data_IF_014642745382
#
_entry.id   IF_014642745382
#
_cell.length_a   1.000
_cell.length_b   1.000
_cell.length_c   1.000
_cell.angle_alpha   90.00
_cell.angle_beta   90.00
_cell.angle_gamma   90.00
#
_symmetry.space_group_name_H-M   'P 1'
#
loop_
_entity.id
_entity.type
_entity.pdbx_description
1 polymer ?
#
# COMPACT_ATOMS: atom_id res chain seq x y z
N UNK A 1 -87.43 42.48 -40.60
CA UNK A 1 -86.32 41.07 -40.90
C UNK A 1 -84.94 41.97 -40.38
N UNK A 2 -84.91 41.59 -38.74
CA UNK A 2 -83.90 42.38 -38.39
C UNK A 2 -82.58 41.27 -38.78
N UNK A 3 -81.28 41.85 -39.64
CA UNK A 3 -79.85 41.04 -39.73
C UNK A 3 -79.12 41.14 -38.48
N UNK A 4 -79.30 39.42 -38.17
CA UNK A 4 -78.35 39.12 -37.24
C UNK A 4 -76.99 38.91 -38.11
N UNK A 5 -76.00 39.84 -37.30
CA UNK A 5 -74.51 39.97 -37.30
C UNK A 5 -73.62 39.10 -36.39
N UNK A 6 -72.80 38.20 -37.29
CA UNK A 6 -71.90 37.59 -36.11
C UNK A 6 -70.62 38.54 -35.95
N UNK A 7 -70.88 38.55 -34.39
CA UNK A 7 -69.79 39.14 -34.15
C UNK A 7 -68.34 38.99 -33.86
N UNK A 8 -67.29 39.96 -34.16
CA UNK A 8 -65.99 39.66 -34.39
C UNK A 8 -65.54 38.63 -33.43
N UNK A 9 -64.82 37.64 -34.00
CA UNK A 9 -63.83 36.58 -32.89
C UNK A 9 -62.99 37.71 -32.07
N UNK A 10 -62.65 37.37 -30.97
CA UNK A 10 -61.95 37.61 -29.92
C UNK A 10 -60.50 38.05 -30.37
N UNK A 11 -59.73 38.87 -29.48
CA UNK A 11 -58.50 38.34 -29.92
C UNK A 11 -57.60 37.71 -29.05
N UNK A 12 -56.67 36.99 -29.61
CA UNK A 12 -55.88 35.45 -29.03
C UNK A 12 -55.20 36.33 -27.96
N UNK A 13 -55.15 35.77 -26.79
CA UNK A 13 -54.32 36.11 -25.48
C UNK A 13 -53.15 36.25 -25.66
N UNK A 14 -52.10 36.66 -25.32
CA UNK A 14 -50.66 36.86 -25.30
C UNK A 14 -49.74 35.91 -24.76
N UNK A 15 -49.21 35.13 -25.43
CA UNK A 15 -48.43 33.96 -24.90
C UNK A 15 -47.68 34.52 -23.67
N UNK A 16 -47.51 33.63 -22.27
CA UNK A 16 -47.02 33.86 -21.32
C UNK A 16 -45.39 33.68 -21.67
N UNK A 17 -44.27 34.54 -20.71
CA UNK A 17 -43.17 34.67 -20.55
C UNK A 17 -42.52 33.42 -20.90
N UNK A 18 -41.62 33.11 -20.76
CA UNK A 18 -40.87 31.98 -20.67
C UNK A 18 -40.22 31.94 -18.91
N UNK A 19 -40.12 30.94 -18.56
CA UNK A 19 -40.00 30.68 -17.02
C UNK A 19 -37.83 31.36 -17.46
N UNK A 20 -37.43 31.58 -15.82
CA UNK A 20 -36.20 31.85 -16.13
C UNK A 20 -35.62 30.38 -15.80
N UNK A 21 -34.27 30.16 -16.12
CA UNK A 21 -33.31 29.65 -16.33
C UNK A 21 -33.00 28.91 -14.18
N UNK A 22 -32.72 28.04 -14.90
CA UNK A 22 -32.46 27.12 -13.49
C UNK A 22 -30.86 27.79 -12.92
N UNK A 23 -30.61 27.36 -11.47
CA UNK A 23 -29.38 27.97 -11.12
C UNK A 23 -28.62 27.19 -11.33
N UNK A 24 -27.20 27.56 -11.66
CA UNK A 24 -26.17 26.35 -12.20
C UNK A 24 -25.40 26.05 -10.66
N UNK A 25 -25.44 24.27 -11.24
CA UNK A 25 -24.82 23.69 -10.30
C UNK A 25 -23.77 24.06 -9.68
N UNK A 26 -23.63 23.91 -8.09
CA UNK A 26 -22.21 24.04 -7.50
C UNK A 26 -20.94 23.72 -8.05
N UNK A 27 -19.75 24.63 -8.74
CA UNK A 27 -18.37 23.94 -9.09
C UNK A 27 -18.14 22.75 -8.04
N UNK A 28 -17.62 21.56 -8.10
CA UNK A 28 -16.91 20.48 -7.59
C UNK A 28 -15.65 21.20 -7.09
N UNK A 29 -15.41 21.24 -5.55
CA UNK A 29 -13.95 21.84 -4.81
C UNK A 29 -13.21 20.10 -5.13
N UNK A 30 -12.24 20.28 -6.33
CA UNK A 30 -11.04 20.24 -6.68
C UNK A 30 -10.16 20.44 -5.92
N UNK A 31 -9.44 20.33 -4.65
CA UNK A 31 -8.73 20.75 -4.27
C UNK A 31 -7.21 21.20 -4.68
N UNK A 32 -6.88 22.25 -5.91
CA UNK A 32 -5.92 22.99 -6.05
C UNK A 32 -4.75 23.16 -5.23
N UNK A 33 -4.15 21.99 -3.95
CA UNK A 33 -2.49 22.59 -3.33
C UNK A 33 -1.72 23.01 -4.15
N UNK A 34 -1.54 24.16 -3.46
CA UNK A 34 -0.55 25.17 -3.44
C UNK A 34 0.96 24.04 -2.68
N UNK A 35 1.42 24.35 -3.58
CA UNK A 35 3.08 23.59 -3.04
C UNK A 35 3.75 24.14 -1.92
N UNK A 36 3.41 23.38 -0.91
CA UNK A 36 4.29 23.14 0.11
C UNK A 36 4.24 22.12 0.73
N UNK A 37 5.46 21.86 1.66
CA UNK A 37 6.39 20.44 1.46
C UNK A 37 5.31 18.88 1.82
N UNK A 38 4.69 18.48 1.21
CA UNK A 38 3.82 17.47 1.71
C UNK A 38 4.98 16.25 1.54
N UNK A 39 6.04 16.12 1.99
CA UNK A 39 7.07 15.25 2.45
C UNK A 39 6.89 14.83 4.38
N UNK A 40 6.44 15.97 4.91
CA UNK A 40 6.36 15.29 6.27
C UNK A 40 5.01 15.47 6.42
N UNK A 41 3.96 15.44 5.72
CA UNK A 41 2.39 14.92 6.39
C UNK A 41 1.84 13.55 5.86
N UNK A 42 3.01 12.96 5.00
CA UNK A 42 2.55 11.83 4.24
C UNK A 42 3.16 10.61 5.16
N UNK A 43 3.65 11.48 6.78
CA UNK A 43 4.44 10.65 7.79
C UNK A 43 3.20 10.07 8.84
N UNK A 44 2.49 10.12 8.78
CA UNK A 44 1.64 9.59 9.69
C UNK A 44 0.81 8.55 8.79
N UNK A 45 1.70 7.93 8.36
CA UNK A 45 1.29 6.44 7.82
C UNK A 45 1.57 5.05 8.92
N UNK A 46 0.60 4.10 8.53
CA UNK A 46 0.94 2.81 9.19
C UNK A 46 1.73 1.68 8.15
N UNK A 47 2.04 2.45 7.30
CA UNK A 47 3.36 1.47 6.57
C UNK A 47 4.76 2.36 6.31
N UNK A 48 5.31 1.52 6.42
CA UNK A 48 7.15 2.37 6.81
C UNK A 48 7.46 1.79 5.17
N UNK A 49 8.61 2.18 4.19
CA UNK A 49 9.47 1.21 3.85
C UNK A 49 10.74 1.52 3.83
N UNK A 50 11.87 0.33 3.99
CA UNK A 50 13.09 0.47 3.99
C UNK A 50 13.63 0.33 2.60
N UNK A 51 14.34 1.03 1.76
CA UNK A 51 15.39 0.89 0.65
C UNK A 51 16.76 0.88 0.62
N UNK A 52 16.92 0.21 0.12
CA UNK A 52 18.90 -0.17 -0.39
C UNK A 52 19.30 -0.04 -1.31
N UNK A 53 19.97 0.88 -1.82
CA UNK A 53 20.43 0.90 -2.98
C UNK A 53 21.87 -0.25 -3.53
N UNK A 54 22.09 -0.29 -2.58
CA UNK A 54 23.79 -1.51 -2.66
C UNK A 54 22.96 -3.12 -3.03
N UNK A 55 23.24 -3.80 -3.98
CA UNK A 55 23.34 -5.18 -3.67
C UNK A 55 23.91 -5.69 -2.86
N UNK A 56 23.83 -6.55 -1.52
CA UNK A 56 23.97 -7.02 -0.15
C UNK A 56 24.81 -8.45 -1.35
N UNK A 57 26.09 -8.88 -0.81
CA UNK A 57 26.66 -9.85 -1.74
C UNK A 57 26.59 -10.83 -0.79
N UNK A 58 25.94 -10.76 0.98
CA UNK A 58 26.04 -11.87 1.50
C UNK A 58 25.21 -12.78 1.39
N UNK A 59 26.23 -13.67 1.55
CA UNK A 59 25.46 -15.63 1.62
C UNK A 59 24.84 -16.08 2.87
N UNK A 60 25.36 -15.57 3.94
CA UNK A 60 24.63 -15.62 5.34
C UNK A 60 24.68 -14.82 6.29
N UNK A 61 22.97 -15.10 6.88
CA UNK A 61 23.30 -14.08 8.17
C UNK A 61 22.29 -12.72 7.64
N UNK A 62 22.02 -11.60 8.55
CA UNK A 62 21.19 -10.32 8.48
C UNK A 62 21.73 -9.57 6.98
N UNK A 63 20.67 -9.93 6.16
CA UNK A 63 20.76 -9.23 4.33
C UNK A 63 20.35 -7.47 4.79
N UNK A 64 19.01 -7.29 5.23
CA UNK A 64 18.60 -5.93 5.60
C UNK A 64 17.96 -5.87 6.81
N UNK A 65 17.84 -4.85 7.67
CA UNK A 65 17.08 -4.00 8.63
C UNK A 65 16.14 -3.08 8.29
N UNK A 66 14.92 -2.88 8.78
CA UNK A 66 14.46 -2.04 8.69
C UNK A 66 14.48 -1.24 10.15
N UNK A 67 14.37 0.06 10.73
CA UNK A 67 13.81 0.42 12.02
C UNK A 67 12.52 1.29 12.24
N UNK A 68 11.74 0.79 12.72
CA UNK A 68 10.30 1.29 13.11
C UNK A 68 9.96 1.12 14.59
N UNK A 69 8.60 2.79 15.00
CA UNK A 69 7.90 2.57 15.85
C UNK A 69 6.51 1.85 15.62
N UNK A 70 6.40 1.09 16.26
CA UNK A 70 5.24 0.19 16.30
C UNK A 70 4.07 1.37 17.48
N UNK A 71 2.70 1.70 17.01
CA UNK A 71 2.28 2.19 17.42
C UNK A 71 1.36 2.03 18.45
N UNK A 72 0.71 0.73 17.95
CA UNK A 72 -0.55 0.20 19.56
C UNK A 72 -0.12 -1.18 19.39
N UNK A 73 0.40 -1.45 20.64
CA UNK A 73 0.33 -2.85 21.19
C UNK A 73 -0.70 -3.92 20.22
N UNK A 74 -2.00 -3.46 20.26
CA UNK A 74 -3.02 -4.67 20.43
C UNK A 74 -3.11 -4.85 18.66
N UNK A 75 -2.59 -4.66 17.75
CA UNK A 75 -2.28 -4.65 16.18
C UNK A 75 -0.96 -5.48 15.89
N UNK A 76 -1.68 -6.72 14.66
CA UNK A 76 -0.70 -7.41 13.57
C UNK A 76 0.10 -5.91 12.85
N UNK A 77 1.72 -6.64 13.07
CA UNK A 77 2.82 -6.05 11.94
C UNK A 77 2.70 -6.61 10.79
N UNK A 78 1.95 -6.33 9.71
CA UNK A 78 2.08 -7.25 8.29
C UNK A 78 3.67 -6.52 7.73
N UNK A 79 4.48 -7.66 7.37
CA UNK A 79 5.86 -7.39 7.01
C UNK A 79 5.90 -8.20 5.53
N UNK A 80 7.03 -7.34 4.54
CA UNK A 80 6.93 -7.91 3.35
C UNK A 80 8.75 -7.48 3.16
N UNK A 81 9.41 -8.69 2.55
CA UNK A 81 10.56 -8.16 1.77
C UNK A 81 10.53 -8.84 -0.15
N UNK A 82 11.14 -7.67 -0.62
CA UNK A 82 10.92 -7.42 -1.26
C UNK A 82 12.04 -7.23 -2.79
N UNK A 83 12.74 -8.69 -2.90
CA UNK A 83 14.39 -8.12 -3.44
C UNK A 83 15.09 -9.99 -3.96
N UNK A 84 16.12 -9.63 -4.60
CA UNK A 84 16.47 -11.33 -5.52
C UNK A 84 17.33 -11.83 -3.84
N UNK A 85 16.78 -13.35 -3.84
CA UNK A 85 17.63 -14.51 -3.23
C UNK A 85 18.26 -14.86 -4.25
N UNK A 86 19.53 -15.86 -3.85
CA UNK A 86 19.85 -16.90 -4.34
C UNK A 86 20.41 -17.87 -3.75
N UNK A 87 20.00 -18.87 -4.03
CA UNK A 87 20.45 -20.20 -3.77
C UNK A 87 20.98 -21.16 -4.63
N UNK A 88 22.47 -21.67 -3.88
CA UNK A 88 23.54 -22.26 -5.13
C UNK A 88 24.46 -23.71 -3.93
N UNK A 89 24.15 -24.40 -4.88
CA UNK A 89 25.07 -25.83 -3.80
C UNK A 89 24.52 -26.80 -4.06
N UNK A 90 24.92 -28.38 -3.56
CA UNK A 90 23.89 -29.55 -3.97
C UNK A 90 23.18 -30.10 -2.83
N UNK A 91 22.21 -30.25 -2.64
CA UNK A 91 21.21 -30.60 -1.65
C UNK A 91 21.44 -29.87 -0.48
N UNK A 92 20.83 -28.53 -1.25
CA UNK A 92 21.10 -27.07 0.06
C UNK A 92 19.94 -26.63 -0.45
N UNK A 93 19.43 -26.09 0.92
CA UNK A 93 18.39 -25.95 1.97
C UNK A 93 18.17 -24.23 2.35
N UNK A 94 18.44 -23.48 1.77
CA UNK A 94 17.99 -21.65 1.85
C UNK A 94 16.93 -21.39 2.26
N UNK A 95 16.98 -20.65 3.45
CA UNK A 95 16.24 -19.72 4.21
C UNK A 95 15.91 -18.48 4.86
N UNK A 96 15.18 -17.67 3.80
CA UNK A 96 15.01 -16.46 4.25
C UNK A 96 13.85 -16.45 4.96
N UNK A 97 14.03 -15.52 6.69
CA UNK A 97 13.36 -15.33 7.32
C UNK A 97 13.51 -14.21 7.97
N UNK A 98 12.03 -13.55 8.60
CA UNK A 98 12.29 -12.28 9.01
C UNK A 98 12.40 -12.26 10.60
N UNK A 99 13.23 -11.55 11.22
CA UNK A 99 13.57 -11.28 12.35
C UNK A 99 12.56 -9.58 13.36
N UNK A 100 12.15 -9.68 14.54
CA UNK A 100 11.73 -8.70 15.32
C UNK A 100 12.98 -8.58 16.78
N UNK A 101 13.61 -7.49 16.65
CA UNK A 101 14.65 -7.35 17.55
C UNK A 101 15.56 -8.45 18.20
N UNK A 102 15.86 -8.98 16.73
CA UNK A 102 16.89 -10.31 17.01
C UNK A 102 15.96 -11.57 16.66
N UNK A 103 14.57 -11.74 17.20
CA UNK A 103 14.08 -13.18 17.32
C UNK A 103 12.83 -13.48 16.19
N UNK A 104 12.95 -14.12 15.66
CA UNK A 104 12.32 -14.96 15.09
C UNK A 104 10.61 -14.74 15.48
N UNK A 105 9.57 -14.40 14.71
CA UNK A 105 8.10 -14.29 14.83
C UNK A 105 7.55 -15.58 15.12
N UNK A 106 7.19 -15.75 16.13
CA UNK A 106 6.15 -16.96 16.47
C UNK A 106 4.73 -17.35 16.64
N UNK A 107 4.19 -15.62 16.22
CA UNK A 107 2.63 -15.35 16.11
C UNK A 107 2.16 -14.38 15.00
N UNK A 108 1.36 -15.27 14.40
CA UNK A 108 1.08 -16.63 14.50
C UNK A 108 1.60 -17.78 14.06
N UNK A 109 2.61 -17.24 13.16
CA UNK A 109 3.80 -18.51 12.87
C UNK A 109 4.89 -17.67 12.42
N UNK A 110 6.05 -18.50 11.90
CA UNK A 110 7.54 -17.51 11.47
C UNK A 110 6.85 -17.36 9.70
N UNK A 111 7.63 -16.15 9.53
CA UNK A 111 7.86 -15.65 8.57
C UNK A 111 8.68 -15.51 7.96
N UNK A 112 8.66 -16.77 6.05
CA UNK A 112 9.96 -17.40 6.03
C UNK A 112 9.44 -17.67 4.71
N UNK A 113 10.71 -17.74 3.21
CA UNK A 113 10.21 -18.32 2.18
C UNK A 113 11.78 -19.22 2.06
N UNK A 114 11.57 -20.75 1.32
CA UNK A 114 12.71 -21.40 1.59
C UNK A 114 12.73 -21.76 0.24
N UNK A 115 14.18 -22.00 -0.30
CA UNK A 115 14.31 -22.79 -1.70
C UNK A 115 15.31 -23.89 -1.11
N UNK A 116 15.08 -24.61 -2.25
CA UNK A 116 15.97 -26.13 -2.13
C UNK A 116 16.61 -25.94 -3.43
N UNK A 117 17.80 -26.46 -3.80
CA UNK A 117 18.66 -26.81 -4.70
C UNK A 117 19.32 -27.87 -5.02
N UNK A 118 18.92 -29.11 -5.25
CA UNK A 118 19.14 -30.60 -5.90
C UNK A 118 20.79 -30.44 -6.37
N UNK A 119 21.20 -29.75 -7.17
CA UNK A 119 22.76 -29.83 -7.46
C UNK A 119 23.00 -28.08 -7.85
N UNK A 120 24.67 -27.84 -8.43
CA UNK A 120 25.60 -27.17 -8.51
C UNK A 120 25.24 -26.63 -9.99
N UNK A 121 24.46 -27.51 -11.30
CA UNK A 121 23.54 -27.20 -12.25
C UNK A 121 23.07 -25.41 -11.99
N UNK A 122 22.28 -25.78 -10.66
CA UNK A 122 20.93 -24.87 -10.52
C UNK A 122 21.56 -23.69 -9.58
N UNK A 123 21.37 -22.77 -9.95
CA UNK A 123 21.71 -21.10 -9.70
C UNK A 123 20.88 -20.05 -9.54
N UNK A 124 19.79 -20.44 -8.86
CA UNK A 124 18.49 -19.48 -9.12
C UNK A 124 18.78 -17.85 -8.46
N UNK A 125 18.54 -17.12 -9.56
CA UNK A 125 19.17 -15.36 -8.71
C UNK A 125 17.95 -15.06 -9.89
N UNK A 126 16.58 -14.86 -8.42
CA UNK A 126 14.94 -13.90 -8.98
C UNK A 126 14.51 -13.36 -7.93
N UNK A 127 14.11 -12.67 -8.06
CA UNK A 127 13.01 -11.64 -7.31
C UNK A 127 12.27 -12.81 -7.05
N UNK A 128 12.03 -12.34 -5.43
CA UNK A 128 11.06 -13.46 -4.23
C UNK A 128 10.60 -12.22 -3.72
N UNK A 129 9.23 -12.01 -3.02
CA UNK A 129 8.17 -11.67 -2.25
C UNK A 129 7.72 -12.69 -1.19
N UNK A 130 8.24 -12.02 0.15
CA UNK A 130 8.38 -12.77 1.01
C UNK A 130 7.18 -12.20 2.32
N UNK A 131 6.10 -12.78 2.47
CA UNK A 131 5.06 -11.71 3.28
C UNK A 131 4.52 -12.22 4.69
N UNK A 132 4.26 -12.03 5.63
CA UNK A 132 3.31 -12.35 6.58
C UNK A 132 3.28 -11.40 7.42
N UNK A 133 2.37 -11.77 8.94
CA UNK A 133 2.05 -10.84 9.62
C UNK A 133 2.78 -11.44 10.78
N UNK A 134 2.91 -10.26 11.98
CA UNK A 134 3.47 -10.38 13.35
C UNK A 134 2.71 -10.05 14.51
N UNK A 135 2.24 -10.72 15.53
CA UNK A 135 1.34 -10.52 16.60
C UNK A 135 2.32 -9.97 17.97
N UNK A 136 3.34 -10.67 17.76
CA UNK A 136 4.48 -10.48 19.01
C UNK A 136 5.51 -9.19 19.19
N UNK A 137 5.09 -8.27 18.17
CA UNK A 137 6.01 -6.75 18.74
C UNK A 137 5.23 -5.94 19.33
N UNK A 138 5.58 -5.81 20.70
CA UNK A 138 5.02 -4.88 21.62
C UNK A 138 5.04 -3.49 20.68
N UNK A 139 4.61 -2.46 21.49
CA UNK A 139 4.77 -0.77 21.28
C UNK A 139 5.19 -0.50 23.16
N UNK A 140 6.83 -0.17 22.50
CA UNK A 140 7.35 -0.24 23.88
C UNK A 140 7.52 1.72 23.89
N UNK A 141 6.92 2.10 23.30
CA UNK A 141 7.69 3.52 23.11
C UNK A 141 8.45 3.92 22.61
N UNK A 142 9.12 2.84 21.87
CA UNK A 142 11.09 2.94 21.24
C UNK A 142 10.85 2.08 20.10
N UNK A 143 11.82 2.06 19.25
CA UNK A 143 12.22 1.91 18.04
C UNK A 143 12.28 0.31 18.43
N UNK A 144 12.11 -0.69 17.47
CA UNK A 144 11.88 -2.00 16.85
C UNK A 144 12.86 -1.99 16.01
N UNK A 145 13.57 -3.33 15.59
CA UNK A 145 14.09 -3.85 14.10
C UNK A 145 13.58 -4.86 13.68
N UNK A 146 13.44 -4.58 12.72
CA UNK A 146 12.87 -5.72 11.41
C UNK A 146 13.54 -6.20 10.48
N UNK A 147 14.58 -7.62 10.71
CA UNK A 147 15.50 -7.39 10.23
C UNK A 147 14.90 -8.73 9.17
N UNK A 148 15.61 -9.05 8.09
CA UNK A 148 15.53 -10.71 7.17
C UNK A 148 16.55 -11.25 6.61
N UNK A 149 16.59 -12.43 7.92
CA UNK A 149 18.31 -13.07 7.43
C UNK A 149 18.07 -14.45 6.05
N UNK A 150 18.91 -14.76 5.95
CA UNK A 150 19.90 -15.84 5.39
C UNK A 150 20.38 -16.42 6.34
N UNK A 151 19.61 -18.02 6.01
CA UNK A 151 20.59 -19.46 6.47
C UNK A 151 20.28 -20.22 5.89
N UNK A 152 21.19 -21.33 5.02
CA UNK A 152 21.58 -22.39 4.81
C UNK A 152 21.26 -23.55 5.79
N UNK A 153 20.22 -24.48 5.38
CA UNK A 153 20.51 -25.47 6.49
C UNK A 153 20.87 -26.65 5.84
#
# INVERSE_FOLDING_TARGET
SAQVTCGSAGIPGIPGNPGRDGIPGSRGRGAWRERGNDYADLVKSNWKQCAWKRRDSKDTGLIQNCIFNKKYDNTSLRVFYKGNVRSYGSNVCNRWYFTFDGAECTKPVTIEGVVYVGSTRENPHRHRHIEGYCNQVPDLQRSHTCGVLDRQM
#
